data_IF_521712357755
#
_entry.id   IF_521712357755
#
_cell.length_a   1.000
_cell.length_b   1.000
_cell.length_c   1.000
_cell.angle_alpha   90.00
_cell.angle_beta   90.00
_cell.angle_gamma   90.00
#
_symmetry.space_group_name_H-M   'P 1'
#
loop_
_entity.id
_entity.type
_entity.pdbx_description
1 polymer ?
#
# COMPACT_ATOMS: atom_id res chain seq x y z
N UNK A 1 -2.39 58.99 -22.15
CA UNK A 1 -3.25 58.14 -21.54
C UNK A 1 -2.65 56.72 -21.36
N UNK A 2 -1.95 56.57 -20.23
CA UNK A 2 -1.50 55.00 -20.52
C UNK A 2 -2.03 54.35 -19.26
N UNK A 3 -3.25 52.92 -19.89
CA UNK A 3 -3.05 52.46 -19.12
C UNK A 3 -2.34 51.27 -18.93
N UNK A 4 -2.02 51.22 -17.19
CA UNK A 4 -1.15 50.28 -16.73
C UNK A 4 -2.28 48.83 -16.86
N UNK A 5 -2.00 47.86 -17.46
CA UNK A 5 -2.58 46.61 -17.29
C UNK A 5 -1.89 45.86 -15.88
N UNK A 6 -2.37 46.20 -14.96
CA UNK A 6 -1.93 45.17 -13.77
C UNK A 6 -1.71 43.36 -14.05
N UNK A 7 -0.95 42.58 -14.54
CA UNK A 7 -1.41 41.20 -15.04
C UNK A 7 -1.01 40.56 -13.32
N UNK A 8 -2.58 40.38 -12.97
CA UNK A 8 -2.06 40.16 -11.35
C UNK A 8 -1.73 38.15 -11.71
N UNK A 9 -0.40 38.49 -11.31
CA UNK A 9 0.30 36.78 -11.47
C UNK A 9 -0.26 36.25 -9.76
N UNK A 10 -1.08 35.60 -9.41
CA UNK A 10 -1.59 34.87 -8.69
C UNK A 10 -2.09 33.15 -9.68
N UNK A 11 -0.13 32.86 -10.37
CA UNK A 11 -0.47 31.66 -10.21
C UNK A 11 -0.05 31.21 -9.19
N UNK A 12 -0.64 29.63 -8.20
CA UNK A 12 -0.67 28.63 -8.54
C UNK A 12 0.51 28.02 -7.48
N UNK A 13 0.93 28.04 -6.46
CA UNK A 13 1.26 27.31 -5.42
C UNK A 13 0.52 26.48 -5.20
N UNK A 14 0.34 25.53 -6.56
CA UNK A 14 -0.70 24.03 -5.91
C UNK A 14 -0.23 23.05 -6.72
N UNK A 15 0.78 22.44 -5.98
CA UNK A 15 1.87 21.00 -5.93
C UNK A 15 2.88 21.02 -5.30
N UNK A 16 3.09 20.53 -4.57
CA UNK A 16 3.89 19.05 -4.16
C UNK A 16 4.00 18.62 -2.91
N UNK A 17 2.88 18.40 -2.18
CA UNK A 17 2.76 17.26 -0.95
C UNK A 17 1.92 16.37 -1.25
N UNK A 18 2.20 15.50 -2.20
CA UNK A 18 2.12 14.38 -2.43
C UNK A 18 3.26 13.33 -1.69
N UNK A 19 3.04 12.54 -1.42
CA UNK A 19 4.08 11.51 -1.34
C UNK A 19 5.56 11.91 -0.86
N UNK A 20 6.19 12.56 -0.10
CA UNK A 20 7.01 11.67 0.91
C UNK A 20 7.01 10.35 1.29
N UNK A 21 6.68 9.54 0.13
CA UNK A 21 7.27 8.14 0.72
C UNK A 21 8.66 7.94 1.27
N UNK A 22 8.98 8.18 2.37
CA UNK A 22 10.37 7.97 3.58
C UNK A 22 10.32 6.76 3.14
N UNK A 23 10.64 6.01 2.09
CA UNK A 23 11.00 4.62 2.22
C UNK A 23 12.16 4.05 2.98
N UNK A 24 12.04 4.30 4.35
CA UNK A 24 13.31 3.95 5.19
C UNK A 24 13.37 2.11 4.83
N UNK A 25 14.80 1.73 4.13
CA UNK A 25 15.05 0.43 3.68
C UNK A 25 14.84 -0.23 5.15
N UNK A 26 14.68 -1.60 5.40
CA UNK A 26 14.87 -2.80 6.05
C UNK A 26 13.57 -3.18 7.48
N UNK A 27 12.21 -3.07 6.41
CA UNK A 27 11.15 -3.47 7.50
C UNK A 27 10.98 -4.96 7.01
N UNK A 28 11.46 -6.31 6.92
CA UNK A 28 10.96 -7.47 6.33
C UNK A 28 10.52 -7.91 7.81
N UNK A 29 9.03 -8.09 7.27
CA UNK A 29 8.68 -9.42 8.89
C UNK A 29 8.73 -10.66 8.82
N UNK A 30 9.08 -11.32 10.30
CA UNK A 30 9.75 -12.69 10.05
C UNK A 30 7.98 -13.39 11.22
N UNK A 31 7.32 -14.04 10.52
CA UNK A 31 6.28 -14.37 11.46
C UNK A 31 6.60 -14.99 12.96
N UNK A 32 7.35 -14.47 13.82
CA UNK A 32 8.22 -15.49 15.19
C UNK A 32 7.58 -14.42 16.12
N UNK A 33 7.20 -13.28 16.05
CA UNK A 33 6.55 -12.18 17.71
C UNK A 33 5.42 -11.82 17.51
N UNK A 34 4.21 -12.42 17.95
CA UNK A 34 2.98 -12.32 17.85
C UNK A 34 2.43 -10.98 19.51
N UNK A 35 2.77 -10.11 19.44
CA UNK A 35 1.44 -9.23 20.38
C UNK A 35 0.23 -9.15 19.81
N UNK A 36 -0.81 -9.78 20.28
CA UNK A 36 -2.04 -9.55 19.99
C UNK A 36 -2.49 -8.33 20.50
N UNK A 37 -2.32 -7.23 19.53
CA UNK A 37 -2.73 -5.71 19.86
C UNK A 37 -4.36 -5.81 19.64
N UNK A 38 -4.74 -5.26 20.95
CA UNK A 38 -6.28 -5.59 20.91
C UNK A 38 -7.11 -4.17 19.73
N UNK A 39 -5.72 -3.15 19.60
CA UNK A 39 -6.33 -1.64 18.47
C UNK A 39 -5.82 -2.32 17.17
N UNK A 40 -5.80 -3.41 16.81
CA UNK A 40 -5.31 -3.77 15.36
C UNK A 40 -6.82 -4.40 15.53
N UNK A 41 -7.70 -3.92 14.03
CA UNK A 41 -8.74 -4.82 13.69
C UNK A 41 -8.07 -6.14 12.86
N UNK A 42 -9.60 -6.73 12.67
CA UNK A 42 -9.49 -8.24 12.77
C UNK A 42 -9.46 -8.55 10.92
N UNK A 43 -8.77 -8.93 10.49
CA UNK A 43 -9.12 -9.17 8.70
C UNK A 43 -10.58 -10.23 8.66
N UNK A 44 -11.22 -9.37 7.74
CA UNK A 44 -12.70 -10.34 6.86
C UNK A 44 -12.27 -10.77 5.45
N UNK A 45 -11.16 -10.57 4.85
CA UNK A 45 -10.96 -10.86 3.98
C UNK A 45 -9.29 -10.53 3.40
N UNK A 46 -9.08 -10.68 2.22
CA UNK A 46 -7.89 -10.57 1.56
C UNK A 46 -7.64 -8.65 1.38
N UNK A 47 -8.60 -7.71 1.08
CA UNK A 47 -8.75 -6.61 1.40
C UNK A 47 -9.45 -6.27 2.10
N UNK A 48 -9.65 -5.28 3.05
CA UNK A 48 -10.26 -4.42 4.40
C UNK A 48 -10.07 -3.52 4.34
N UNK A 49 -11.32 -2.84 4.00
CA UNK A 49 -11.24 -1.37 3.60
C UNK A 49 -11.96 -0.19 4.56
N UNK A 50 -10.76 -0.14 5.84
CA UNK A 50 -11.47 0.79 7.37
C UNK A 50 -11.82 1.97 7.03
N UNK A 51 -11.10 2.47 5.74
CA UNK A 51 -11.21 4.01 5.37
C UNK A 51 -12.33 4.34 4.71
N UNK A 52 -12.95 3.14 4.45
CA UNK A 52 -14.06 3.19 3.40
C UNK A 52 -14.65 4.00 1.98
N UNK A 53 -12.37 3.78 1.96
CA UNK A 53 -12.37 4.32 0.57
C UNK A 53 -12.76 3.85 -0.83
N UNK A 54 -13.17 2.54 -0.61
CA UNK A 54 -13.74 2.15 -2.21
C UNK A 54 -15.14 1.91 -1.81
N UNK A 55 -15.76 1.96 -2.92
CA UNK A 55 -17.26 1.16 -2.98
C UNK A 55 -17.18 0.02 -3.25
N UNK A 56 -18.16 -0.63 -2.54
CA UNK A 56 -18.55 -2.16 -2.57
C UNK A 56 -18.19 -3.28 -3.50
N UNK A 57 -18.05 -2.56 -4.71
CA UNK A 57 -18.25 -3.23 -6.14
C UNK A 57 -16.56 -2.95 -6.73
N UNK A 58 -15.86 -2.11 -5.96
CA UNK A 58 -14.52 -1.75 -6.30
C UNK A 58 -14.02 -3.02 -5.17
N UNK A 59 -14.39 -3.00 -3.58
CA UNK A 59 -13.27 -3.77 -2.40
C UNK A 59 -13.37 -5.18 -2.95
N UNK A 60 -15.19 -6.10 -3.35
CA UNK A 60 -14.98 -6.94 -4.17
C UNK A 60 -14.19 -7.12 -5.38
N UNK A 61 -13.95 -6.53 -6.54
CA UNK A 61 -12.80 -6.86 -7.66
C UNK A 61 -11.77 -6.92 -6.82
N UNK A 62 -11.21 -5.87 -6.00
CA UNK A 62 -10.28 -6.10 -5.59
C UNK A 62 -9.48 -7.33 -4.68
N UNK A 63 -10.46 -8.10 -3.97
CA UNK A 63 -10.71 -8.78 -2.83
C UNK A 63 -10.29 -10.04 -3.74
N UNK A 64 -11.20 -10.12 -5.00
CA UNK A 64 -11.34 -11.27 -5.76
C UNK A 64 -9.62 -10.97 -6.99
N UNK A 65 -9.44 -10.05 -7.16
CA UNK A 65 -7.88 -10.44 -7.94
C UNK A 65 -7.29 -10.56 -7.11
N UNK A 66 -7.12 -10.29 -5.76
CA UNK A 66 -5.89 -10.64 -4.39
C UNK A 66 -5.84 -12.52 -4.70
N UNK A 67 -7.90 -12.86 -4.31
CA UNK A 67 -7.80 -14.15 -4.05
C UNK A 67 -7.33 -14.66 -5.26
N UNK A 68 -7.34 -15.05 -6.53
CA UNK A 68 -7.46 -15.20 -7.54
C UNK A 68 -5.41 -15.82 -8.04
N UNK A 69 -5.18 -14.79 -7.42
CA UNK A 69 -3.56 -14.65 -6.96
C UNK A 69 -3.11 -15.11 -6.58
N UNK A 70 -3.42 -15.24 -5.08
CA UNK A 70 -3.02 -15.75 -3.90
C UNK A 70 -3.41 -17.83 -3.83
N UNK A 71 -4.04 -17.96 -4.90
CA UNK A 71 -4.99 -19.25 -5.23
C UNK A 71 -3.78 -19.86 -5.92
N UNK A 72 -2.67 -19.45 -7.07
CA UNK A 72 -1.77 -19.36 -8.03
C UNK A 72 -0.66 -19.73 -7.51
N UNK A 73 -0.45 -18.30 -7.16
CA UNK A 73 1.02 -18.24 -6.41
C UNK A 73 1.62 -18.36 -5.15
N UNK A 74 3.09 -18.91 -4.84
CA UNK A 74 3.72 -19.10 -3.94
C UNK A 74 3.71 -17.96 -2.78
N UNK A 75 2.85 -16.86 -3.12
CA UNK A 75 3.17 -15.59 -2.12
C UNK A 75 1.78 -14.71 -2.04
N UNK A 76 1.69 -14.68 -0.25
CA UNK A 76 0.18 -14.31 -0.29
C UNK A 76 0.43 -12.76 0.31
N UNK A 77 -1.04 -12.07 -0.74
CA UNK A 77 -0.92 -10.68 -0.48
C UNK A 77 -1.90 -10.63 -0.06
N UNK A 78 -2.18 -9.35 1.14
CA UNK A 78 -3.27 -8.69 1.68
C UNK A 78 -3.45 -6.88 1.33
N UNK A 79 -4.16 -7.03 1.72
CA UNK A 79 -4.67 -5.19 1.64
C UNK A 79 -5.48 -4.38 2.37
N UNK A 80 -5.04 -3.40 3.14
CA UNK A 80 -5.74 -2.73 3.98
C UNK A 80 -5.80 -1.47 4.08
N UNK A 81 -7.10 -0.92 4.62
CA UNK A 81 -7.00 0.55 3.71
C UNK A 81 -7.22 1.57 5.40
N UNK A 82 -6.31 2.15 6.12
CA UNK A 82 -6.66 2.57 7.39
C UNK A 82 -6.88 4.15 7.67
N UNK A 83 -8.31 4.33 8.25
CA UNK A 83 -8.24 5.71 8.98
C UNK A 83 -7.54 6.36 9.43
N UNK A 84 -7.20 8.04 9.17
CA UNK A 84 -6.46 8.49 10.04
C UNK A 84 -6.42 8.91 11.88
N UNK A 85 -7.67 8.48 11.64
CA UNK A 85 -7.98 8.81 13.18
C UNK A 85 -7.24 7.16 14.28
N UNK A 86 -6.89 6.03 13.29
CA UNK A 86 -7.02 4.73 13.87
C UNK A 86 -4.96 4.68 14.46
N UNK A 87 -4.65 5.53 13.44
CA UNK A 87 -3.01 5.67 13.72
C UNK A 87 -2.49 7.22 13.33
N UNK A 88 -1.41 7.55 14.05
CA UNK A 88 -0.36 8.71 14.54
C UNK A 88 0.26 8.62 12.73
N UNK A 89 0.24 9.54 11.90
CA UNK A 89 1.14 9.45 10.75
C UNK A 89 2.34 8.71 11.00
N UNK A 90 3.35 9.45 11.77
CA UNK A 90 4.96 8.64 12.08
C UNK A 90 4.81 7.32 12.44
N UNK A 91 3.49 6.72 12.96
CA UNK A 91 3.57 5.16 13.29
C UNK A 91 2.97 4.56 12.14
N UNK A 92 2.62 5.01 10.92
CA UNK A 92 1.96 4.29 10.33
C UNK A 92 3.02 3.16 9.69
N UNK A 93 3.90 3.29 9.51
CA UNK A 93 4.80 2.16 8.91
C UNK A 93 4.91 1.04 9.42
N UNK A 94 5.21 1.24 11.35
CA UNK A 94 5.40 0.14 12.48
C UNK A 94 4.41 -0.49 12.28
N UNK A 95 2.95 0.31 12.54
CA UNK A 95 1.53 0.21 12.47
C UNK A 95 1.56 -0.64 11.17
N UNK A 96 1.42 -0.51 10.23
CA UNK A 96 1.11 -1.60 9.02
C UNK A 96 1.69 -2.74 8.90
N UNK A 97 3.36 -2.65 9.69
CA UNK A 97 4.16 -3.97 9.89
C UNK A 97 3.96 -4.86 10.94
N UNK A 98 3.14 -4.10 11.92
CA UNK A 98 2.45 -4.83 13.05
C UNK A 98 1.32 -5.84 12.68
N UNK A 99 0.72 -4.81 11.72
CA UNK A 99 -0.98 -5.59 11.20
C UNK A 99 -0.36 -7.19 10.31
N UNK A 100 0.72 -6.87 9.42
CA UNK A 100 0.98 -7.61 8.69
C UNK A 100 1.38 -8.81 9.50
N UNK A 101 1.98 -8.91 10.44
CA UNK A 101 2.22 -9.70 11.71
C UNK A 101 0.96 -10.37 12.27
N UNK A 102 0.04 -9.72 12.88
CA UNK A 102 -0.71 -10.11 13.55
C UNK A 102 -1.49 -11.00 12.97
N UNK A 103 -2.04 -10.15 11.52
CA UNK A 103 -2.75 -10.78 10.56
C UNK A 103 -1.87 -12.36 10.21
N UNK A 104 -0.84 -12.44 10.19
CA UNK A 104 -0.10 -14.08 10.00
C UNK A 104 0.11 -13.58 8.17
N UNK A 105 -0.11 -12.69 7.35
CA UNK A 105 0.25 -12.58 6.05
C UNK A 105 1.62 -13.59 5.75
N UNK A 106 1.20 -14.44 4.93
CA UNK A 106 1.85 -15.43 4.22
C UNK A 106 2.13 -16.74 5.23
N UNK A 107 3.31 -17.49 4.72
CA UNK A 107 3.44 -18.82 5.40
C UNK A 107 4.13 -18.88 6.31
N UNK A 108 3.94 -19.43 7.59
CA UNK A 108 5.62 -18.93 8.27
C UNK A 108 7.09 -19.36 8.02
N UNK A 109 6.73 -20.48 7.34
CA UNK A 109 7.83 -21.11 7.33
C UNK A 109 8.56 -20.59 6.14
N UNK A 110 7.85 -19.73 5.17
CA UNK A 110 8.10 -19.08 3.94
C UNK A 110 8.23 -17.73 3.93
N UNK A 111 7.85 -17.21 5.08
CA UNK A 111 7.76 -15.80 5.40
C UNK A 111 7.59 -15.20 3.41
N UNK A 112 6.44 -15.57 2.54
CA UNK A 112 6.32 -15.19 1.84
C UNK A 112 5.02 -13.72 1.53
N UNK A 113 4.74 -13.54 2.63
CA UNK A 113 3.54 -12.68 2.64
C UNK A 113 4.23 -11.29 2.04
N UNK A 114 3.19 -10.19 1.44
CA UNK A 114 3.18 -8.93 0.47
C UNK A 114 1.66 -8.30 1.55
N UNK A 115 2.29 -7.33 2.67
CA UNK A 115 1.06 -6.98 2.60
C UNK A 115 1.07 -5.52 2.73
N UNK A 116 -0.09 -4.44 1.41
CA UNK A 116 -0.64 -3.27 1.55
C UNK A 116 -0.64 -2.67 2.71
N UNK A 117 -0.49 -1.31 3.04
CA UNK A 117 -0.85 -0.68 3.71
C UNK A 117 -1.66 0.96 3.02
N UNK A 118 -2.45 1.08 3.47
CA UNK A 118 -2.54 2.39 2.54
C UNK A 118 -3.62 3.66 3.85
N UNK A 119 -3.22 4.84 3.72
CA UNK A 119 -4.03 5.95 4.66
C UNK A 119 -4.41 6.92 3.13
N UNK A 120 -5.31 7.49 3.13
CA UNK A 120 -5.69 8.20 1.94
C UNK A 120 -5.76 9.73 2.97
N UNK A 121 -6.10 9.48 3.74
CA UNK A 121 -6.07 10.54 4.69
C UNK A 121 -4.97 11.54 5.18
N UNK A 122 -4.15 10.65 5.48
CA UNK A 122 -2.15 10.95 5.49
C UNK A 122 -1.57 11.15 4.07
N UNK A 123 -2.52 10.57 3.16
CA UNK A 123 -1.52 10.61 1.80
C UNK A 123 -0.12 9.58 1.73
N UNK A 124 -0.55 8.72 2.48
CA UNK A 124 0.56 7.83 2.69
C UNK A 124 0.41 6.28 2.31
N UNK A 125 1.18 5.31 1.78
CA UNK A 125 0.94 3.93 1.97
C UNK A 125 2.34 3.29 1.80
N UNK A 126 2.46 2.11 2.32
CA UNK A 126 3.35 1.37 2.80
C UNK A 126 3.12 -0.05 2.10
N UNK A 127 3.97 -0.60 1.76
CA UNK A 127 4.36 -2.20 1.30
C UNK A 127 5.50 -2.72 2.16
N UNK A 128 4.23 -3.94 2.91
CA UNK A 128 5.49 -4.88 4.03
C UNK A 128 5.95 -5.84 3.32
N UNK A 129 7.07 -6.37 3.01
CA UNK A 129 7.70 -7.77 2.41
C UNK A 129 7.95 -8.69 3.43
N UNK A 130 7.49 -9.28 3.53
CA UNK A 130 8.11 -11.19 3.87
C UNK A 130 9.38 -11.22 3.53
N UNK A 131 10.41 -11.37 4.65
CA UNK A 131 11.73 -11.80 4.13
C UNK A 131 11.84 -12.71 3.39
N UNK A 132 11.30 -13.76 2.94
CA UNK A 132 10.85 -14.68 1.47
C UNK A 132 10.87 -14.05 0.15
N UNK A 133 9.20 -13.05 0.83
CA UNK A 133 9.16 -12.39 -0.60
C UNK A 133 10.29 -11.09 -0.91
N UNK A 134 10.76 -10.80 0.22
CA UNK A 134 11.99 -9.72 -0.16
C UNK A 134 13.27 -10.14 -1.22
N UNK A 135 13.55 -11.43 -0.95
CA UNK A 135 14.43 -12.29 -2.18
C UNK A 135 14.00 -11.83 -3.76
N UNK A 136 12.93 -11.91 -3.82
CA UNK A 136 12.09 -11.84 -4.97
C UNK A 136 12.10 -10.20 -5.32
N UNK A 137 10.87 -9.68 -4.48
CA UNK A 137 11.09 -8.30 -4.52
C UNK A 137 11.90 -7.62 -3.64
N UNK A 138 12.97 -7.21 -4.20
CA UNK A 138 13.52 -5.96 -3.25
C UNK A 138 13.15 -4.61 -2.77
N UNK A 139 13.41 -4.09 -2.05
CA UNK A 139 12.90 -2.80 -1.74
C UNK A 139 12.87 -1.64 -3.13
N UNK A 140 13.78 -1.72 -3.71
CA UNK A 140 14.23 -0.83 -4.67
C UNK A 140 13.45 -1.02 -5.98
N UNK A 141 12.78 -2.00 -6.09
CA UNK A 141 11.35 -2.77 -6.90
C UNK A 141 10.43 -2.19 -6.62
N UNK A 142 9.61 -2.44 -5.12
CA UNK A 142 8.68 -2.31 -4.27
C UNK A 142 8.94 -0.53 -4.67
N UNK A 143 9.79 -0.01 -4.10
CA UNK A 143 9.65 1.79 -5.00
C UNK A 143 9.73 1.97 -5.85
N UNK A 144 9.89 1.31 -7.03
CA UNK A 144 9.44 1.63 -8.53
C UNK A 144 8.59 1.49 -8.73
N UNK A 145 7.40 0.15 -8.44
CA UNK A 145 6.14 -0.11 -8.42
C UNK A 145 5.30 0.90 -7.69
N UNK A 146 5.38 1.14 -6.69
CA UNK A 146 4.67 2.27 -5.96
C UNK A 146 4.70 3.75 -6.80
N UNK A 147 6.33 4.10 -6.85
CA UNK A 147 6.34 5.46 -7.50
C UNK A 147 5.10 5.28 -9.17
N UNK A 148 5.53 4.37 -9.97
CA UNK A 148 5.01 4.42 -11.20
C UNK A 148 3.55 3.77 -11.48
N UNK A 149 3.41 2.84 -10.70
CA UNK A 149 2.24 1.94 -10.77
C UNK A 149 0.66 2.71 -9.86
N UNK A 150 1.28 2.85 -8.42
CA UNK A 150 0.16 3.41 -7.45
C UNK A 150 0.24 5.44 -7.32
N UNK A 151 1.03 5.77 -7.12
CA UNK A 151 1.28 7.08 -6.88
C UNK A 151 0.36 8.27 -8.06
N UNK A 152 0.88 7.91 -9.51
CA UNK A 152 0.27 8.76 -10.51
C UNK A 152 -1.03 8.96 -10.48
N UNK A 153 -2.17 7.64 -10.54
CA UNK A 153 -3.41 7.90 -9.84
C UNK A 153 -4.04 7.95 -8.31
N UNK A 154 -2.97 8.21 -7.92
CA UNK A 154 -3.24 8.54 -6.25
C UNK A 154 -3.20 10.15 -6.54
N UNK A 155 -2.52 10.44 -6.69
CA UNK A 155 -2.43 11.80 -7.41
C UNK A 155 -3.82 12.90 -8.58
N UNK A 156 -4.26 11.85 -8.62
CA UNK A 156 -5.69 12.31 -9.55
C UNK A 156 -6.66 12.03 -8.98
N UNK A 157 -6.73 11.42 -7.55
CA UNK A 157 -7.77 11.18 -6.29
C UNK A 157 -8.58 9.98 -6.58
N UNK A 158 -7.71 9.34 -7.70
CA UNK A 158 -8.27 8.18 -8.15
C UNK A 158 -7.31 7.12 -7.26
N UNK A 159 -7.88 6.17 -6.27
CA UNK A 159 -7.28 5.71 -5.20
C UNK A 159 -7.41 4.40 -5.72
N UNK A 160 -8.30 3.23 -6.42
CA UNK A 160 -9.22 2.57 -6.77
C UNK A 160 -7.98 2.07 -7.68
N UNK A 161 -8.23 2.65 -9.04
CA UNK A 161 -7.49 2.71 -10.43
C UNK A 161 -5.77 2.28 -9.87
N UNK A 162 -5.72 3.50 -8.62
CA UNK A 162 -4.06 3.42 -8.73
C UNK A 162 -3.81 1.75 -7.95
N UNK A 163 -4.54 1.73 -6.75
CA UNK A 163 -4.65 0.25 -6.41
C UNK A 163 -4.74 -0.62 -6.91
N UNK A 164 -4.94 -0.60 -7.74
CA UNK A 164 -5.77 -1.63 -8.94
C UNK A 164 -3.97 -1.86 -10.58
N UNK A 165 -4.22 -1.05 -10.39
CA UNK A 165 -2.89 -1.04 -11.44
C UNK A 165 -1.37 -1.21 -10.68
N UNK A 166 -1.43 -1.22 -9.18
CA UNK A 166 -0.32 -1.44 -8.49
C UNK A 166 0.11 -2.83 -7.95
N UNK A 167 -1.14 -3.09 -7.81
CA UNK A 167 -1.71 -5.03 -7.34
C UNK A 167 -0.49 -5.61 -8.60
N UNK A 168 -1.27 -5.00 -9.93
CA UNK A 168 -1.23 -5.94 -10.70
C UNK A 168 0.16 -5.88 -11.35
N UNK A 169 0.93 -4.71 -11.05
CA UNK A 169 2.71 -4.62 -11.29
C UNK A 169 3.20 -5.22 -10.12
N UNK A 170 2.82 -5.56 -9.34
CA UNK A 170 3.43 -6.37 -7.79
C UNK A 170 3.40 -7.45 -8.10
N UNK A 171 2.13 -8.29 -8.68
CA UNK A 171 1.86 -9.77 -8.99
C UNK A 171 2.43 -10.20 -10.42
N UNK A 172 2.74 -9.03 -11.17
CA UNK A 172 3.96 -9.31 -12.74
C UNK A 172 5.04 -9.31 -12.37
N UNK A 173 5.44 -8.87 -11.59
CA UNK A 173 7.40 -8.73 -11.11
C UNK A 173 6.84 -10.05 -10.26
N UNK A 174 6.56 -10.47 -9.02
CA UNK A 174 6.54 -11.47 -8.28
C UNK A 174 6.62 -12.62 -9.09
N UNK A 175 5.85 -12.93 -10.18
CA UNK A 175 5.36 -14.00 -10.88
C UNK A 175 6.48 -14.08 -11.99
N UNK A 176 7.24 -12.89 -12.53
CA UNK A 176 8.19 -13.06 -13.67
C UNK A 176 9.80 -13.66 -12.76
N UNK A 177 10.16 -13.88 -11.11
CA UNK A 177 11.00 -14.08 -11.18
C UNK A 177 11.09 -15.54 -10.02
N UNK A 178 9.69 -16.10 -10.33
CA UNK A 178 9.40 -17.43 -9.75
C UNK A 178 10.44 -18.47 -11.01
N UNK A 179 11.13 -18.21 -11.63
CA UNK A 179 11.68 -19.11 -12.82
C UNK A 179 12.91 -19.21 -12.41
#
# INVERSE_FOLDING_TARGET
LKHTIFFNLFTLIFVTAFCQCNFAPKNHFQGKDFTNDPNIPQPTGFVNDFENIYSKSEEITLDSVIKDYNKRADIQIALATFDSGMVKKDSFQSYTLKVAQQWRVGEKEKDNGLFIGICKGYRIMYIQNGIGTAKILSDAATKSIIDTAFIPEFKKNNVYAGTLKGMEALMITLSAKKH
#
